data_IF_971462059799
#
_entry.id   IF_971462059799
#
_cell.length_a   1.000
_cell.length_b   1.000
_cell.length_c   1.000
_cell.angle_alpha   90.00
_cell.angle_beta   90.00
_cell.angle_gamma   90.00
#
_symmetry.space_group_name_H-M   'P 1'
#
loop_
_entity.id
_entity.type
_entity.pdbx_description
1 polymer ?
#
# COMPACT_ATOMS: atom_id res chain seq x y z
N UNK A 1 -8.98 -4.56 -8.98
CA UNK A 1 -8.46 -4.04 -8.26
C UNK A 1 -8.89 -5.49 -7.11
N UNK A 2 -7.95 -5.28 -6.12
CA UNK A 2 -8.30 -6.80 -5.16
C UNK A 2 -8.21 -6.40 -3.84
N UNK A 3 -9.18 -6.62 -2.69
CA UNK A 3 -9.31 -6.04 -1.58
C UNK A 3 -9.75 -7.88 -0.23
N UNK A 4 -8.90 -7.22 0.63
CA UNK A 4 -9.62 -8.17 1.97
C UNK A 4 -10.15 -7.19 3.00
N UNK A 5 -10.77 -7.78 3.61
CA UNK A 5 -11.57 -7.29 5.02
C UNK A 5 -11.25 -8.26 5.84
N UNK A 6 -10.83 -7.94 7.15
CA UNK A 6 -9.91 -8.52 8.63
C UNK A 6 -10.38 -7.19 9.53
N UNK A 7 -10.56 -8.01 10.93
CA UNK A 7 -10.68 -7.21 12.14
C UNK A 7 -9.10 -7.37 12.87
N UNK A 8 -8.89 -6.59 12.88
CA UNK A 8 -7.28 -6.43 13.68
C UNK A 8 -7.35 -4.99 14.90
N UNK A 9 -6.89 -5.18 15.89
CA UNK A 9 -6.36 -4.12 17.15
C UNK A 9 -5.13 -3.02 16.68
N UNK A 10 -4.92 -2.99 15.47
CA UNK A 10 -3.74 -2.39 15.16
C UNK A 10 -2.55 -1.91 15.79
N UNK A 11 -2.53 -2.94 16.60
CA UNK A 11 -0.94 -3.05 17.70
C UNK A 11 0.06 -4.16 17.40
N UNK A 12 1.18 -4.33 17.77
CA UNK A 12 2.47 -4.58 17.30
C UNK A 12 3.78 -3.70 17.30
N UNK A 13 4.91 -3.98 16.78
CA UNK A 13 6.12 -3.40 16.68
C UNK A 13 6.54 -3.82 15.27
N UNK A 14 6.46 -3.04 13.79
CA UNK A 14 6.96 -3.69 12.84
C UNK A 14 8.80 -2.91 12.58
N UNK A 15 9.29 -2.07 13.55
CA UNK A 15 10.46 -1.37 14.03
C UNK A 15 11.71 -2.05 13.45
N UNK A 16 11.76 -3.52 14.06
CA UNK A 16 12.55 -4.19 13.47
C UNK A 16 12.85 -4.56 11.56
N UNK A 17 11.69 -4.85 11.30
CA UNK A 17 11.38 -5.02 10.03
C UNK A 17 11.75 -4.01 9.21
N UNK A 18 11.66 -2.48 9.52
CA UNK A 18 11.57 -1.69 9.01
C UNK A 18 13.15 -1.38 8.61
N UNK A 19 13.44 -1.61 9.95
CA UNK A 19 15.47 -1.21 9.64
C UNK A 19 15.64 -2.38 8.94
N UNK A 20 15.21 -4.05 8.74
CA UNK A 20 15.98 -4.46 7.97
C UNK A 20 15.73 -4.25 6.86
N UNK A 21 14.62 -3.55 6.03
CA UNK A 21 14.48 -2.82 4.72
C UNK A 21 15.21 -1.78 4.60
N UNK A 22 15.71 -1.10 5.57
CA UNK A 22 16.54 0.50 5.23
C UNK A 22 17.58 -0.22 4.98
N UNK A 23 18.08 -1.25 5.64
CA UNK A 23 19.34 -2.15 4.79
C UNK A 23 19.89 -2.61 3.45
N UNK A 24 19.01 -2.66 2.95
CA UNK A 24 18.69 -3.26 1.96
C UNK A 24 18.91 -2.60 0.59
N UNK A 25 19.85 -2.54 -0.63
CA UNK A 25 19.46 -2.04 -1.78
C UNK A 25 18.01 -2.02 -2.20
N UNK A 26 17.77 -0.94 -2.44
CA UNK A 26 16.58 -1.44 -3.39
C UNK A 26 16.44 -1.60 -4.97
N UNK A 27 15.74 -2.86 -4.83
CA UNK A 27 15.61 -3.22 -6.46
C UNK A 27 15.26 -2.14 -7.29
N UNK A 28 15.44 -1.96 -8.46
CA UNK A 28 14.95 -0.58 -9.09
C UNK A 28 14.28 -1.62 -10.57
N UNK A 29 12.91 -1.87 -10.80
CA UNK A 29 12.46 -2.32 -11.73
C UNK A 29 13.02 -1.50 -13.10
N UNK A 30 13.51 -1.91 -14.72
CA UNK A 30 14.05 -1.06 -15.29
C UNK A 30 12.21 -0.68 -15.83
N UNK A 31 11.82 -1.06 -15.88
CA UNK A 31 10.55 -0.68 -16.16
C UNK A 31 9.62 -0.95 -14.66
N UNK A 32 8.70 -0.05 -14.70
CA UNK A 32 7.43 0.00 -13.50
C UNK A 32 6.56 0.10 -14.05
N UNK A 33 5.62 -0.83 -14.02
CA UNK A 33 3.88 -0.92 -14.31
C UNK A 33 3.17 0.29 -13.71
N UNK A 34 3.46 0.35 -12.83
CA UNK A 34 2.39 1.41 -11.85
C UNK A 34 3.23 2.83 -12.76
N UNK A 35 4.40 2.87 -13.26
CA UNK A 35 4.78 4.23 -13.76
C UNK A 35 3.82 4.05 -15.04
N UNK A 36 3.82 3.42 -15.67
CA UNK A 36 3.48 3.34 -17.27
C UNK A 36 1.68 3.43 -17.21
N UNK A 37 1.04 3.05 -15.85
CA UNK A 37 -0.73 3.09 -15.72
C UNK A 37 -0.37 4.80 -15.08
N UNK A 38 -0.26 4.99 -14.36
CA UNK A 38 -0.33 6.38 -13.75
C UNK A 38 -0.14 7.80 -14.91
N UNK A 39 0.91 7.65 -15.98
CA UNK A 39 0.97 8.11 -17.01
C UNK A 39 0.21 8.33 -18.12
N UNK A 40 -1.00 6.88 -18.12
CA UNK A 40 -1.98 7.08 -19.03
C UNK A 40 -2.66 7.64 -18.26
N UNK A 41 -2.58 7.73 -17.27
CA UNK A 41 -3.73 8.38 -16.23
C UNK A 41 -3.58 10.18 -16.36
N UNK A 42 -2.83 10.44 -16.62
CA UNK A 42 -2.08 11.97 -16.79
C UNK A 42 -1.74 12.21 -15.50
N UNK A 43 -1.25 10.96 -14.13
CA UNK A 43 -0.57 11.12 -12.91
C UNK A 43 0.47 11.70 -12.61
N UNK A 44 1.17 12.92 -12.32
CA UNK A 44 2.48 13.28 -12.23
C UNK A 44 3.24 13.14 -10.68
N UNK A 45 2.56 12.01 -9.82
CA UNK A 45 3.20 11.55 -8.48
C UNK A 45 4.54 10.42 -8.77
N UNK A 46 5.27 10.27 -8.04
CA UNK A 46 6.19 8.82 -7.34
C UNK A 46 5.16 8.23 -7.48
N UNK A 47 5.65 6.64 -8.37
CA UNK A 47 4.41 5.56 -7.89
C UNK A 47 5.21 5.09 -6.49
N UNK A 48 4.21 4.46 -5.99
CA UNK A 48 3.84 3.53 -4.63
C UNK A 48 5.54 3.47 -3.77
N UNK A 49 5.94 2.99 -4.94
CA UNK A 49 7.56 2.26 -4.60
C UNK A 49 8.63 3.37 -4.76
N UNK A 50 8.34 4.45 -5.55
CA UNK A 50 9.25 5.56 -5.59
C UNK A 50 8.78 6.35 -4.27
N UNK A 51 7.59 6.52 -4.44
CA UNK A 51 7.95 7.50 -2.57
C UNK A 51 8.25 7.18 -1.59
N UNK A 52 7.91 5.23 -1.39
CA UNK A 52 8.23 4.88 -0.29
C UNK A 52 10.10 4.71 -0.39
N UNK A 53 10.60 4.88 -1.46
CA UNK A 53 11.88 4.72 -1.40
C UNK A 53 12.46 6.44 -1.22
N UNK A 54 12.01 7.24 -1.72
CA UNK A 54 12.04 8.68 -1.75
C UNK A 54 11.88 9.59 -0.11
N UNK A 55 11.29 8.60 0.48
CA UNK A 55 11.01 8.78 2.27
C UNK A 55 12.40 8.52 2.49
N UNK A 56 12.60 6.82 2.48
CA UNK A 56 13.73 6.63 3.01
C UNK A 56 14.64 7.30 2.88
N UNK A 57 15.64 7.40 1.42
CA UNK A 57 16.39 8.55 1.43
C UNK A 57 16.59 9.79 2.16
N UNK A 58 15.44 10.72 2.40
CA UNK A 58 14.76 12.01 2.77
C UNK A 58 15.44 11.43 4.42
N UNK A 59 14.94 10.38 4.78
CA UNK A 59 14.81 10.59 6.16
C UNK A 59 15.80 9.45 6.80
N UNK A 60 17.30 8.77 6.19
CA UNK A 60 18.10 7.87 6.20
C UNK A 60 17.61 6.07 6.73
N UNK A 61 16.53 6.56 5.89
CA UNK A 61 15.23 5.37 6.82
C UNK A 61 14.00 4.93 6.44
N UNK A 62 13.68 3.84 6.78
CA UNK A 62 12.35 3.74 6.96
C UNK A 62 11.82 4.17 8.08
N UNK A 63 10.92 5.27 8.12
CA UNK A 63 11.09 5.82 10.02
C UNK A 63 8.84 4.98 10.03
N UNK A 64 9.16 4.58 11.52
CA UNK A 64 7.65 4.09 11.93
C UNK A 64 7.02 5.09 12.09
N UNK A 65 5.56 4.67 11.38
CA UNK A 65 4.22 5.93 11.62
C UNK A 65 2.98 4.85 12.45
N UNK A 66 3.54 3.97 13.09
CA UNK A 66 2.42 3.49 13.70
C UNK A 66 2.23 2.15 12.86
N UNK A 67 1.32 1.02 13.50
CA UNK A 67 1.80 -0.76 12.77
C UNK A 67 0.54 -0.41 11.59
N UNK A 68 -0.35 -0.24 11.22
CA UNK A 68 -1.17 -0.13 9.80
C UNK A 68 0.36 0.57 8.60
N UNK A 69 0.49 1.81 9.37
CA UNK A 69 1.27 2.61 7.80
C UNK A 69 2.25 2.22 7.93
N UNK A 70 2.78 1.01 9.20
CA UNK A 70 3.87 0.20 8.83
C UNK A 70 4.35 -0.50 8.00
N UNK A 71 3.31 -1.57 8.06
CA UNK A 71 2.71 -3.13 7.52
C UNK A 71 2.53 -2.33 5.65
N UNK A 72 1.38 -1.52 5.59
CA UNK A 72 1.43 -0.63 4.11
C UNK A 72 2.60 -0.82 3.51
N UNK A 73 3.95 0.02 4.07
CA UNK A 73 5.09 0.11 3.85
C UNK A 73 5.89 -1.06 3.65
N UNK A 74 5.65 -2.13 4.32
CA UNK A 74 6.85 -3.44 4.62
C UNK A 74 6.02 -3.59 2.94
N UNK A 75 4.62 -4.40 3.24
CA UNK A 75 3.95 -4.69 1.91
C UNK A 75 4.95 -3.54 0.57
N UNK A 76 4.16 -3.03 0.49
CA UNK A 76 4.54 -1.98 -1.02
C UNK A 76 6.32 -1.86 -1.27
N UNK A 77 6.82 -2.37 -0.30
CA UNK A 77 8.38 -2.17 -0.47
C UNK A 77 9.26 -3.46 -0.78
N UNK A 78 8.15 -4.61 -0.24
CA UNK A 78 8.98 -6.11 -0.28
C UNK A 78 8.35 -6.40 -1.98
N UNK A 79 7.32 -5.62 -2.62
CA UNK A 79 6.44 -6.39 -3.46
C UNK A 79 6.61 -5.02 -4.94
N UNK A 80 6.64 -3.78 -4.37
CA UNK A 80 6.12 -2.55 -5.14
C UNK A 80 4.92 -2.73 -5.58
N UNK A 81 4.19 -2.97 -4.85
CA UNK A 81 2.12 -2.89 -5.17
C UNK A 81 2.14 -2.05 -3.85
N UNK A 82 1.09 -1.23 -4.74
CA UNK A 82 0.58 -0.17 -3.88
C UNK A 82 -0.67 -0.55 -2.81
N UNK A 83 -0.10 -0.59 -1.63
CA UNK A 83 -1.43 -0.91 -0.71
C UNK A 83 -2.13 0.09 -0.03
N UNK A 84 -3.27 0.35 0.55
CA UNK A 84 -4.02 1.43 1.00
C UNK A 84 -5.15 0.35 2.02
N UNK A 85 -5.51 1.30 2.97
CA UNK A 85 -6.39 0.78 4.23
C UNK A 85 -7.30 1.54 4.32
N UNK A 86 -8.43 1.24 4.44
CA UNK A 86 -9.53 2.06 4.70
C UNK A 86 -10.83 1.09 6.28
N UNK A 87 -11.59 2.31 6.57
CA UNK A 87 -12.37 1.22 7.53
C UNK A 87 -14.08 1.13 6.61
N UNK A 88 -13.85 1.71 5.55
CA UNK A 88 -15.10 0.98 4.98
C UNK A 88 -15.12 0.29 4.41
N UNK A 89 -16.51 -0.82 5.30
CA UNK A 89 -16.69 -2.16 4.98
C UNK A 89 -17.30 -2.63 3.42
N UNK A 90 -17.13 -2.98 2.70
CA UNK A 90 -17.81 -3.88 1.95
C UNK A 90 -16.89 -3.60 0.54
N UNK A 91 -17.40 -3.83 -0.95
CA UNK A 91 -16.93 -3.98 -1.69
C UNK A 91 -16.32 -2.98 -2.34
N UNK A 92 -15.27 -2.76 -2.69
CA UNK A 92 -14.74 -1.59 -3.42
C UNK A 92 -14.68 -2.06 -5.36
N UNK A 93 -14.80 -0.53 -5.66
CA UNK A 93 -14.83 -0.75 -7.01
C UNK A 93 -14.29 0.39 -7.57
N UNK A 94 -13.77 0.47 -8.65
CA UNK A 94 -13.26 1.60 -9.85
C UNK A 94 -14.04 2.03 -10.36
N UNK A 95 -14.64 3.50 -10.54
CA UNK A 95 -15.22 4.54 -10.86
C UNK A 95 -14.48 5.65 -11.79
N UNK A 96 -14.18 4.94 -13.00
CA UNK A 96 -13.50 6.20 -13.63
C UNK A 96 -12.46 6.42 -12.77
N UNK A 97 -12.07 7.62 -12.23
CA UNK A 97 -10.38 7.55 -11.51
C UNK A 97 -10.57 7.55 -10.36
N UNK A 98 -11.17 7.31 -9.72
CA UNK A 98 -11.87 6.95 -8.30
C UNK A 98 -12.10 5.55 -7.71
N UNK A 99 -11.08 4.90 -6.31
CA UNK A 99 -11.78 4.28 -5.67
C UNK A 99 -12.98 4.50 -5.22
N UNK A 100 -13.98 3.81 -5.10
CA UNK A 100 -15.59 3.63 -4.34
C UNK A 100 -16.09 2.82 -3.57
N UNK A 101 -16.28 3.24 -2.38
CA UNK A 101 -16.97 2.32 -1.38
C UNK A 101 -18.04 2.71 -0.73
N UNK A 102 -18.28 2.74 0.39
CA UNK A 102 -19.47 2.87 1.22
C UNK A 102 -20.01 4.25 1.72
N UNK A 103 -18.59 4.59 1.68
CA UNK A 103 -18.04 5.56 3.04
C UNK A 103 -17.06 5.97 1.83
N UNK A 104 -15.95 5.25 1.58
CA UNK A 104 -14.93 6.08 0.89
C UNK A 104 -15.04 6.29 -0.75
N UNK A 105 -14.77 7.60 -1.07
CA UNK A 105 -14.38 7.62 -2.16
C UNK A 105 -12.75 8.58 -2.39
N UNK A 106 -12.50 8.10 -3.13
CA UNK A 106 -10.75 8.97 -3.48
C UNK A 106 -10.20 8.77 -4.55
N UNK A 107 -9.29 9.11 -5.19
CA UNK A 107 -8.53 9.23 -6.54
C UNK A 107 -7.65 7.77 -6.47
N UNK A 108 -7.56 7.28 -7.72
CA UNK A 108 -6.36 6.12 -7.49
C UNK A 108 -5.41 6.34 -7.45
N UNK A 109 -4.16 5.54 -7.17
CA UNK A 109 -3.40 5.42 -6.44
C UNK A 109 -2.86 6.61 -5.49
N UNK A 110 -4.45 7.04 -4.63
CA UNK A 110 -3.57 8.51 -3.63
C UNK A 110 -4.46 7.62 -2.14
N UNK A 111 -3.89 8.05 -1.05
CA UNK A 111 -3.96 7.17 0.04
C UNK A 111 -5.73 8.11 0.53
N UNK A 112 -6.29 7.23 0.76
CA UNK A 112 -7.83 7.66 2.03
C UNK A 112 -7.39 8.60 2.72
N UNK A 113 -8.27 9.60 2.85
CA UNK A 113 -7.76 11.22 3.81
C UNK A 113 -8.21 10.86 5.13
N UNK A 114 -8.52 9.88 5.71
CA UNK A 114 -9.50 9.95 7.30
C UNK A 114 -8.55 9.04 7.30
N UNK A 115 -7.51 8.94 8.80
CA UNK A 115 -7.11 7.67 9.43
C UNK A 115 -7.80 6.76 9.44
N UNK A 116 -7.00 5.34 9.18
CA UNK A 116 -7.86 4.17 10.10
C UNK A 116 -7.61 3.70 11.09
N UNK A 117 -8.90 3.57 11.71
CA UNK A 117 -9.27 2.73 13.27
C UNK A 117 -8.75 1.13 13.87
N UNK A 118 -8.75 0.97 14.45
CA UNK A 118 -8.85 -0.47 15.04
C UNK A 118 -10.14 -0.93 14.94
N UNK A 119 -10.24 -2.13 14.56
CA UNK A 119 -11.65 -2.95 14.74
C UNK A 119 -11.75 -3.12 12.62
N UNK A 120 -12.52 -3.07 12.16
CA UNK A 120 -12.65 -3.88 10.64
C UNK A 120 -11.84 -3.18 9.88
N UNK A 121 -10.83 -3.45 9.80
CA UNK A 121 -9.97 -2.58 8.53
C UNK A 121 -10.43 -3.32 7.18
N UNK A 122 -10.14 -2.69 6.02
CA UNK A 122 -10.48 -2.92 4.35
C UNK A 122 -9.09 -3.14 4.05
N UNK A 123 -7.96 -3.57 3.56
CA UNK A 123 -6.66 -3.27 2.84
C UNK A 123 -7.26 -4.05 1.06
N UNK A 124 -6.60 -2.53 0.44
CA UNK A 124 -6.85 -2.66 -0.95
C UNK A 124 -5.42 -2.85 -1.75
N UNK A 125 -5.72 -2.79 -3.02
CA UNK A 125 -4.74 -2.96 -4.11
C UNK A 125 -5.45 -2.88 -5.59
N UNK A 126 -4.58 -2.03 -5.94
CA UNK A 126 -5.18 -1.74 -7.54
C UNK A 126 -4.45 -2.89 -8.66
N UNK A 127 -4.93 -3.35 -9.38
CA UNK A 127 -4.43 -4.74 -10.46
C UNK A 127 -4.01 -3.44 -11.61
N UNK A 128 -2.75 -3.21 -11.71
CA UNK A 128 -2.33 -3.02 -12.72
C UNK A 128 -1.90 -3.57 -14.26
N UNK A 129 -2.07 -2.86 -15.33
CA UNK A 129 -1.21 -4.06 -16.45
C UNK A 129 0.06 -3.92 -15.86
N UNK A 130 0.44 -5.22 -16.28
CA UNK A 130 2.27 -5.69 -15.80
C UNK A 130 2.41 -6.19 -14.42
N UNK A 131 1.40 -6.11 -13.52
CA UNK A 131 1.89 -6.62 -12.42
C UNK A 131 0.75 -8.26 -12.26
N UNK A 132 1.68 -8.85 -12.09
CA UNK A 132 1.17 -10.54 -11.61
C UNK A 132 -0.49 -10.06 -10.29
N UNK A 133 -1.56 -10.72 -10.43
CA UNK A 133 -2.40 -11.14 -9.36
C UNK A 133 -1.82 -11.23 -8.26
N UNK A 134 -0.60 -12.76 -8.76
CA UNK A 134 0.11 -13.06 -7.17
C UNK A 134 0.69 -11.84 -6.43
N UNK A 135 1.46 -11.65 -7.56
CA UNK A 135 2.15 -10.12 -6.38
C UNK A 135 1.21 -9.19 -5.69
N UNK A 136 -0.08 -8.98 -6.14
CA UNK A 136 -0.76 -8.65 -5.48
C UNK A 136 -1.52 -9.12 -4.69
N UNK A 137 -1.92 -10.46 -4.35
CA UNK A 137 -2.30 -11.07 -3.08
C UNK A 137 -1.36 -10.99 -2.53
N UNK A 138 0.24 -11.59 -2.27
CA UNK A 138 1.23 -11.38 -1.64
C UNK A 138 1.40 -9.99 -0.90
N UNK A 139 1.35 -9.10 -1.68
CA UNK A 139 1.60 -7.76 -0.97
C UNK A 139 0.00 -7.88 0.15
N UNK A 140 -0.94 -8.05 -0.08
CA UNK A 140 -2.29 -8.29 0.88
C UNK A 140 -2.02 -9.32 2.15
N UNK A 141 -1.81 -10.33 1.70
CA UNK A 141 -1.17 -11.33 2.71
C UNK A 141 0.09 -10.79 3.65
N UNK A 142 1.25 -10.17 3.20
CA UNK A 142 2.05 -9.49 3.96
C UNK A 142 1.55 -8.24 5.05
N UNK A 143 0.56 -7.32 4.63
CA UNK A 143 -0.20 -6.41 5.32
C UNK A 143 -1.02 -6.94 6.70
N UNK A 144 -1.87 -8.33 6.28
CA UNK A 144 -2.53 -9.13 6.77
C UNK A 144 -1.90 -9.78 7.96
N UNK A 145 -0.47 -10.26 7.78
CA UNK A 145 0.02 -11.10 8.52
C UNK A 145 0.63 -10.31 10.00
N UNK A 146 1.07 -9.11 9.07
CA UNK A 146 2.07 -7.85 9.86
C UNK A 146 1.16 -7.10 10.89
N UNK A 147 -0.31 -7.54 10.23
CA UNK A 147 -1.13 -7.11 11.59
C UNK A 147 -1.85 -7.56 12.42
N UNK A 148 -1.73 -9.06 12.33
CA UNK A 148 -1.88 -9.77 13.20
C UNK A 148 -0.73 -10.38 14.04
N UNK A 149 0.30 -10.06 13.95
CA UNK A 149 1.32 -10.14 15.02
C UNK A 149 1.78 -9.00 15.82
#
# INVERSE_FOLDING_TARGET
MVWETFETALTGDLRPRLRSLSDRVPRVAELDPYRIAMNRLGLDEPTPAEAALKARLIRGGYRSRGVLADALLVATVDTGVGVWATNDVGPLRVEGMDVVGATLRVRVFAAPPVPVSAGSVTVFALVVPGVSELEVREALWIVRDALAA
#
